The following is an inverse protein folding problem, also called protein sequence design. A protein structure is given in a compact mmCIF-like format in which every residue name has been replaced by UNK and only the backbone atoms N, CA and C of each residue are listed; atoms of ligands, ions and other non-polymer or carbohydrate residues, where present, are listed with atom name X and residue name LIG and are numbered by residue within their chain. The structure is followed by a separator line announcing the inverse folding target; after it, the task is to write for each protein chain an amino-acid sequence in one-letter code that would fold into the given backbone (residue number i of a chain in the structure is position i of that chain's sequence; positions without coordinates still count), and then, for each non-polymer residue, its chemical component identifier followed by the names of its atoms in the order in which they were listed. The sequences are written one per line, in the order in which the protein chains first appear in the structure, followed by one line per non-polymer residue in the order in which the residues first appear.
data_IF_438356927630
#
_entry.id   IF_438356927630
#
_cell.length_a   1.000
_cell.length_b   1.000
_cell.length_c   1.000
_cell.angle_alpha   90.00
_cell.angle_beta   90.00
_cell.angle_gamma   90.00
#
_symmetry.space_group_name_H-M   'P 1'
#
loop_
_entity.id
_entity.type
_entity.pdbx_description
1 polymer ?
#
# COMPACT_ATOMS: atom_id res chain seq x y z
N UNK A 1 2.67 -51.89 -8.94
CA UNK A 1 1.68 -51.79 -8.43
C UNK A 1 0.43 -51.17 -8.94
N UNK A 2 -1.05 -51.55 -9.31
CA UNK A 2 -1.99 -51.60 -10.23
C UNK A 2 -2.32 -49.79 -9.81
N UNK A 3 -2.72 -49.17 -10.56
CA UNK A 3 -3.38 -47.89 -10.56
C UNK A 3 -4.30 -47.90 -9.55
N UNK A 4 -5.10 -48.97 -9.10
CA UNK A 4 -6.08 -48.76 -8.19
C UNK A 4 -5.62 -48.92 -6.32
N UNK A 5 -3.99 -49.43 -6.11
CA UNK A 5 -3.37 -48.97 -5.26
C UNK A 5 -2.89 -48.02 -5.16
N UNK A 6 -2.91 -47.13 -6.11
CA UNK A 6 -1.92 -45.93 -6.21
C UNK A 6 -3.02 -44.94 -5.60
N UNK A 7 -4.25 -44.92 -6.18
CA UNK A 7 -5.51 -44.67 -5.79
C UNK A 7 -5.52 -44.67 -4.13
N UNK A 8 -5.48 -45.72 -3.67
CA UNK A 8 -5.56 -46.62 -2.33
C UNK A 8 -4.77 -45.32 -1.25
N UNK A 9 -3.60 -45.58 -1.77
CA UNK A 9 -2.54 -44.75 -0.85
C UNK A 9 -2.36 -43.64 -0.97
N UNK A 10 -3.05 -42.78 -2.19
CA UNK A 10 -3.35 -41.46 -2.55
C UNK A 10 -3.93 -40.83 -1.23
N UNK A 11 -5.15 -41.76 -1.24
CA UNK A 11 -6.30 -41.61 -0.27
C UNK A 11 -6.27 -40.95 1.12
N UNK A 12 -4.87 -41.95 1.59
CA UNK A 12 -4.23 -41.92 3.02
C UNK A 12 -3.79 -40.54 3.18
N UNK A 13 -2.77 -40.32 1.94
CA UNK A 13 -1.80 -39.46 2.12
C UNK A 13 -2.87 -37.59 2.25
N UNK A 14 -4.11 -37.42 1.09
CA UNK A 14 -5.11 -36.06 1.32
C UNK A 14 -6.07 -36.68 2.88
N UNK A 15 -5.87 -37.87 3.42
CA UNK A 15 -6.10 -37.85 5.11
C UNK A 15 -5.57 -36.73 5.93
N UNK A 16 -4.01 -36.96 6.04
CA UNK A 16 -2.61 -35.92 6.29
C UNK A 16 -3.03 -34.95 5.49
N UNK A 17 -3.62 -34.71 4.50
CA UNK A 17 -3.46 -33.06 3.47
C UNK A 17 -4.65 -32.80 4.59
N UNK A 18 -5.44 -32.72 5.17
CA UNK A 18 -6.68 -32.76 5.55
C UNK A 18 -6.44 -32.22 7.01
N UNK A 19 -5.78 -33.12 7.56
CA UNK A 19 -5.51 -32.92 8.80
C UNK A 19 -4.35 -31.80 9.14
N UNK A 20 -3.70 -31.45 7.73
CA UNK A 20 -2.68 -30.32 8.15
C UNK A 20 -3.46 -28.93 7.94
N UNK A 21 -4.76 -29.05 7.19
CA UNK A 21 -5.11 -27.84 7.17
C UNK A 21 -6.30 -27.61 7.97
N UNK A 22 -6.64 -28.59 8.79
CA UNK A 22 -7.51 -28.35 10.25
C UNK A 22 -6.71 -27.56 11.58
N UNK A 23 -5.35 -27.75 11.37
CA UNK A 23 -4.20 -27.46 11.57
C UNK A 23 -3.53 -25.77 11.29
N UNK A 24 -4.39 -25.29 10.23
CA UNK A 24 -3.62 -24.22 9.87
C UNK A 24 -2.79 -24.36 8.92
N UNK A 25 -2.54 -25.01 8.71
CA UNK A 25 -1.34 -25.34 7.20
C UNK A 25 -1.34 -25.75 6.09
N UNK A 26 -0.32 -25.40 5.25
CA UNK A 26 -0.89 -25.72 4.04
C UNK A 26 -1.30 -27.36 3.36
N UNK A 27 -2.19 -27.29 2.82
CA UNK A 27 -2.87 -28.88 3.63
C UNK A 27 -1.99 -29.44 2.07
N UNK A 28 -0.75 -30.49 2.26
CA UNK A 28 0.28 -31.26 2.27
C UNK A 28 0.16 -32.00 2.60
N UNK A 29 -0.18 -33.85 2.29
CA UNK A 29 0.25 -34.96 3.20
C UNK A 29 1.08 -36.27 2.48
N UNK A 30 1.45 -36.77 2.75
CA UNK A 30 2.33 -37.77 2.61
C UNK A 30 2.30 -38.87 3.33
N UNK A 31 2.48 -40.48 2.69
CA UNK A 31 2.63 -41.40 3.16
C UNK A 31 3.97 -41.97 2.50
N UNK A 32 4.80 -43.44 3.55
CA UNK A 32 5.26 -43.84 2.99
C UNK A 32 5.12 -45.45 2.97
N UNK A 33 5.23 -46.45 1.77
CA UNK A 33 4.93 -47.28 2.02
C UNK A 33 6.16 -48.31 1.14
N UNK A 34 6.34 -49.81 2.21
CA UNK A 34 6.79 -51.01 1.85
C UNK A 34 6.14 -51.96 1.91
N UNK A 35 6.52 -53.15 1.14
CA UNK A 35 5.69 -54.10 1.32
C UNK A 35 4.34 -54.67 1.24
N UNK A 36 3.60 -53.78 0.66
CA UNK A 36 1.98 -53.13 1.11
C UNK A 36 1.21 -52.52 2.19
N UNK A 37 2.49 -52.01 3.19
CA UNK A 37 2.35 -51.53 4.17
C UNK A 37 3.06 -49.80 4.66
N UNK A 38 1.92 -49.34 5.24
CA UNK A 38 2.58 -47.91 5.54
C UNK A 38 3.57 -47.84 7.06
N UNK A 39 4.46 -47.39 6.46
CA UNK A 39 5.40 -47.51 7.57
C UNK A 39 5.36 -46.24 7.93
N UNK A 40 5.37 -45.07 7.53
CA UNK A 40 5.15 -43.77 7.92
C UNK A 40 4.24 -42.37 7.61
N UNK A 41 3.41 -41.88 8.05
CA UNK A 41 2.92 -40.46 7.78
C UNK A 41 3.25 -38.85 7.87
N UNK A 42 3.30 -37.93 7.14
CA UNK A 42 3.65 -36.71 7.47
C UNK A 42 2.56 -35.81 6.95
N UNK A 43 2.89 -34.58 6.85
CA UNK A 43 1.89 -33.54 6.24
C UNK A 43 2.44 -32.45 7.34
N UNK A 44 2.49 -31.00 6.12
CA UNK A 44 2.97 -30.05 6.45
C UNK A 44 2.63 -29.43 7.76
N UNK A 45 3.85 -29.12 8.25
CA UNK A 45 3.74 -28.51 9.95
C UNK A 45 4.90 -27.26 10.23
N UNK A 46 5.13 -26.53 8.40
CA UNK A 46 6.37 -25.27 8.83
C UNK A 46 5.79 -24.36 10.01
N UNK A 47 4.89 -24.06 9.89
CA UNK A 47 3.78 -22.59 11.07
C UNK A 47 4.24 -23.14 12.45
N UNK A 48 3.40 -24.27 12.83
CA UNK A 48 3.44 -24.88 13.85
C UNK A 48 4.88 -25.32 14.33
N UNK A 49 5.64 -26.16 13.65
CA UNK A 49 6.89 -26.16 13.98
C UNK A 49 7.82 -25.59 13.77
N UNK A 50 7.53 -24.10 13.06
CA UNK A 50 8.53 -22.62 13.43
C UNK A 50 10.01 -23.54 12.14
N UNK A 51 9.68 -24.85 11.36
CA UNK A 51 10.75 -25.24 10.86
C UNK A 51 10.37 -25.64 9.10
N UNK A 52 11.11 -24.95 8.66
CA UNK A 52 11.30 -24.73 6.96
C UNK A 52 11.12 -25.33 6.41
N UNK A 53 11.66 -26.22 6.38
CA UNK A 53 11.55 -27.88 6.07
C UNK A 53 10.69 -29.11 6.91
N UNK A 54 9.66 -28.53 6.91
CA UNK A 54 8.52 -29.53 7.79
C UNK A 54 7.89 -29.54 6.31
N UNK A 55 8.03 -29.68 5.26
CA UNK A 55 6.97 -30.53 4.28
C UNK A 55 6.74 -31.85 4.52
N UNK A 56 5.53 -32.45 3.90
CA UNK A 56 4.75 -33.33 4.54
C UNK A 56 5.85 -34.25 3.98
N UNK A 57 6.34 -34.66 2.73
CA UNK A 57 7.54 -35.30 2.39
C UNK A 57 8.71 -35.94 3.20
N UNK A 58 9.25 -34.71 3.50
CA UNK A 58 10.62 -34.37 5.05
C UNK A 58 9.92 -35.44 6.08
N UNK A 59 9.07 -34.65 6.39
CA UNK A 59 7.98 -35.23 7.45
C UNK A 59 8.31 -36.94 7.76
N UNK A 60 7.69 -37.56 6.54
CA UNK A 60 7.51 -38.98 6.02
C UNK A 60 8.53 -39.62 6.14
N UNK A 61 9.37 -38.81 5.35
CA UNK A 61 10.72 -39.35 5.36
C UNK A 61 11.30 -39.69 6.33
N UNK A 62 11.49 -39.05 7.43
CA UNK A 62 12.06 -39.03 8.42
C UNK A 62 11.50 -39.84 9.63
N UNK A 63 10.24 -39.91 9.66
CA UNK A 63 8.86 -40.71 10.21
C UNK A 63 10.03 -42.40 10.11
N UNK A 64 9.90 -42.39 8.63
CA UNK A 64 10.08 -44.21 7.90
C UNK A 64 11.67 -44.12 8.14
N UNK A 65 12.30 -43.43 8.07
CA UNK A 65 13.71 -43.78 8.21
C UNK A 65 13.87 -44.23 9.82
N UNK A 66 13.40 -43.14 10.88
CA UNK A 66 13.13 -43.39 12.35
C UNK A 66 12.56 -44.74 12.21
N UNK A 67 11.81 -45.10 12.13
CA UNK A 67 10.71 -46.14 11.94
C UNK A 67 11.77 -47.89 12.18
N UNK A 68 12.53 -47.95 10.54
CA UNK A 68 12.98 -48.65 9.59
C UNK A 68 14.84 -48.38 10.11
N UNK A 69 14.79 -47.59 11.56
CA UNK A 69 16.43 -47.44 11.91
C UNK A 69 17.40 -47.25 10.64
N UNK A 70 17.03 -47.17 9.54
CA UNK A 70 17.89 -46.54 8.64
C UNK A 70 17.39 -45.41 7.78
N UNK A 71 18.58 -44.53 7.22
CA UNK A 71 18.39 -43.44 6.61
C UNK A 71 18.02 -43.54 4.86
N UNK A 72 18.42 -44.66 4.61
CA UNK A 72 18.09 -45.27 3.03
C UNK A 72 16.52 -46.25 3.27
N UNK A 73 16.00 -45.77 2.52
CA UNK A 73 14.72 -46.19 2.37
C UNK A 73 14.24 -47.42 1.29
N UNK A 74 15.09 -48.16 1.02
CA UNK A 74 15.55 -48.78 -0.21
C UNK A 74 14.39 -49.81 -0.18
N UNK A 75 13.44 -49.76 -1.37
CA UNK A 75 12.03 -50.33 -1.44
C UNK A 75 10.63 -49.67 -0.69
N UNK A 76 10.79 -48.72 -0.60
CA UNK A 76 9.56 -47.95 -0.30
C UNK A 76 9.11 -46.92 -1.73
N UNK A 77 8.09 -46.69 -1.09
CA UNK A 77 7.50 -45.72 -2.36
C UNK A 77 6.60 -44.32 -1.56
N UNK A 78 7.03 -43.43 -1.98
CA UNK A 78 6.21 -42.26 -1.42
C UNK A 78 4.98 -41.57 -1.98
N UNK A 79 4.00 -41.77 -1.61
CA UNK A 79 2.54 -40.88 -2.06
C UNK A 79 3.11 -39.50 -1.33
N UNK A 80 2.61 -38.50 -2.51
CA UNK A 80 2.24 -36.92 -1.82
C UNK A 80 1.16 -36.59 -2.45
N UNK A 81 0.49 -35.92 -1.86
CA UNK A 81 -0.67 -34.89 -2.46
C UNK A 81 -0.82 -33.68 -3.35
N UNK A 82 1.07 -33.24 -2.99
CA UNK A 82 1.30 -32.20 -4.21
C UNK A 82 2.80 -32.47 -4.53
N UNK A 83 2.87 -31.71 -6.03
CA UNK A 83 4.16 -32.35 -6.47
C UNK A 83 5.12 -32.12 -5.43
N UNK A 84 6.56 -32.64 -5.52
CA UNK A 84 7.39 -32.43 -4.50
C UNK A 84 8.30 -31.10 -4.89
N UNK A 85 8.69 -30.37 -4.64
CA UNK A 85 9.37 -29.31 -4.23
C UNK A 85 11.19 -29.73 -4.37
N UNK A 86 11.97 -28.90 -5.05
CA UNK A 86 13.58 -29.43 -5.28
C UNK A 86 13.94 -30.14 -3.96
N UNK A 87 13.86 -29.18 -2.54
CA UNK A 87 14.10 -30.03 -1.41
C UNK A 87 13.54 -31.50 -1.03
N UNK A 88 12.60 -31.49 -1.66
CA UNK A 88 11.94 -32.68 -0.75
C UNK A 88 12.15 -33.87 -2.30
N UNK A 89 12.44 -33.46 -3.14
CA UNK A 89 13.07 -34.41 -4.51
C UNK A 89 14.29 -34.84 -4.11
N UNK A 90 15.49 -34.26 -3.59
CA UNK A 90 16.71 -34.00 -2.88
C UNK A 90 16.78 -35.31 -2.12
N UNK A 91 16.12 -34.83 -0.71
CA UNK A 91 15.55 -35.88 0.12
C UNK A 91 15.48 -37.39 -0.29
N UNK A 92 14.31 -37.38 -1.57
CA UNK A 92 13.58 -38.53 -1.52
C UNK A 92 15.31 -39.32 -2.65
N UNK A 93 16.00 -38.80 -3.09
CA UNK A 93 17.02 -39.73 -3.98
C UNK A 93 17.85 -39.66 -3.22
N UNK A 94 18.42 -38.88 -2.26
CA UNK A 94 19.35 -39.18 -1.20
C UNK A 94 18.79 -40.70 -0.03
N UNK A 95 17.83 -40.80 0.38
CA UNK A 95 16.78 -41.84 0.52
C UNK A 95 16.54 -42.85 -0.14
N UNK A 96 17.00 -43.37 -1.17
CA UNK A 96 16.89 -44.23 -2.67
C UNK A 96 15.57 -44.53 -2.36
N UNK A 97 14.59 -43.71 -2.02
CA UNK A 97 13.22 -44.13 -2.96
C UNK A 97 13.05 -45.02 -3.96
N UNK A 98 12.14 -46.55 -4.09
CA UNK A 98 12.19 -46.82 -5.29
C UNK A 98 11.49 -46.33 -6.12
N UNK A 99 10.01 -45.40 -5.43
CA UNK A 99 9.19 -45.24 -6.04
C UNK A 99 8.50 -43.76 -5.33
N UNK A 100 7.90 -42.77 -6.52
CA UNK A 100 7.54 -41.26 -5.67
C UNK A 100 6.13 -41.17 -6.66
N UNK A 101 5.23 -40.97 -6.10
CA UNK A 101 3.65 -41.16 -6.90
C UNK A 101 3.11 -39.45 -6.43
N UNK A 102 2.83 -38.75 -7.21
CA UNK A 102 2.17 -37.31 -6.79
C UNK A 102 0.99 -37.07 -7.19
N UNK A 103 -0.24 -36.40 -6.43
CA UNK A 103 -1.44 -36.15 -6.92
C UNK A 103 -1.49 -34.63 -7.42
N UNK A 104 -1.52 -33.68 -7.17
CA UNK A 104 -1.48 -32.41 -7.98
C UNK A 104 -0.35 -31.76 -8.32
N UNK A 105 -0.25 -31.10 -9.59
CA UNK A 105 1.20 -30.84 -10.18
C UNK A 105 1.41 -29.20 -9.43
N UNK A 106 2.80 -29.02 -9.26
CA UNK A 106 2.79 -27.84 -8.62
C UNK A 106 4.00 -26.92 -9.73
N UNK A 107 2.77 -26.34 -10.15
CA UNK A 107 3.93 -25.28 -11.28
C UNK A 107 4.92 -24.22 -11.00
N UNK A 108 4.90 -23.81 -10.17
CA UNK A 108 5.28 -22.55 -9.58
C UNK A 108 6.97 -22.75 -8.52
N UNK A 109 6.97 -24.42 -7.91
CA UNK A 109 8.17 -24.76 -7.26
C UNK A 109 7.99 -26.26 -7.29
N UNK A 110 7.25 -27.18 -8.40
CA UNK A 110 7.43 -28.41 -8.56
C UNK A 110 9.03 -28.80 -8.95
N UNK A 111 9.73 -29.70 -8.73
CA UNK A 111 10.75 -30.72 -9.16
C UNK A 111 10.87 -32.01 -10.00
N UNK A 112 9.52 -32.24 -9.86
CA UNK A 112 9.41 -33.62 -10.92
C UNK A 112 8.65 -33.56 -12.32
N UNK A 113 9.28 -32.68 -12.85
CA UNK A 113 8.10 -32.04 -14.58
C UNK A 113 7.69 -30.77 -14.66
N UNK A 114 7.21 -30.15 -13.54
CA UNK A 114 7.06 -28.65 -13.58
C UNK A 114 7.69 -27.62 -14.03
N UNK A 115 8.89 -27.50 -12.95
CA UNK A 115 9.79 -26.12 -13.02
C UNK A 115 11.41 -26.67 -13.29
N UNK A 116 11.26 -27.58 -12.41
CA UNK A 116 12.31 -28.72 -12.71
C UNK A 116 12.23 -30.23 -12.29
N UNK A 117 13.15 -31.06 -13.41
CA UNK A 117 12.87 -32.31 -13.44
C UNK A 117 13.98 -32.97 -12.72
N UNK A 118 14.11 -32.63 -11.51
CA UNK A 118 15.14 -33.86 -10.67
C UNK A 118 15.17 -35.65 -10.88
N UNK A 119 13.93 -36.03 -10.89
CA UNK A 119 14.14 -37.58 -11.21
C UNK A 119 14.73 -37.46 -13.28
N UNK A 120 14.83 -36.55 -14.18
CA UNK A 120 15.08 -37.08 -15.06
C UNK A 120 16.51 -36.84 -15.48
N UNK A 121 17.51 -36.21 -14.53
CA UNK A 121 18.75 -36.61 -14.56
C UNK A 121 19.49 -37.85 -14.10
N UNK A 122 20.17 -38.72 -15.34
CA UNK A 122 20.52 -39.82 -15.21
C UNK A 122 22.20 -39.92 -14.86
N UNK A 123 22.61 -38.40 -14.51
CA UNK A 123 24.41 -38.65 -13.55
C UNK A 123 23.57 -38.51 -12.11
N UNK A 124 22.62 -38.41 -11.26
CA UNK A 124 22.15 -38.68 -10.48
C UNK A 124 22.05 -40.13 -10.31
N UNK A 125 23.42 -40.29 -8.76
CA UNK A 125 23.43 -41.80 -8.93
C UNK A 125 21.94 -43.17 -8.71
N UNK A 126 21.28 -42.41 -7.31
CA UNK A 126 19.85 -43.18 -7.26
C UNK A 126 18.67 -42.70 -8.19
N UNK A 127 18.30 -43.87 -8.68
CA UNK A 127 17.00 -43.63 -9.73
C UNK A 127 15.86 -43.50 -9.20
N UNK A 128 14.91 -43.04 -8.78
CA UNK A 128 13.40 -43.02 -7.93
C UNK A 128 12.27 -42.78 -9.56
N UNK A 129 11.75 -43.79 -9.40
CA UNK A 129 10.50 -43.97 -10.37
C UNK A 129 9.56 -42.60 -10.18
N UNK A 130 8.91 -42.22 -10.85
CA UNK A 130 8.05 -41.11 -10.60
C UNK A 130 6.73 -41.12 -11.71
N UNK A 131 5.97 -41.37 -10.60
CA UNK A 131 3.95 -41.21 -11.19
C UNK A 131 3.40 -39.88 -10.86
N UNK A 132 2.96 -39.14 -11.80
CA UNK A 132 2.08 -37.58 -11.28
C UNK A 132 0.69 -37.91 -11.47
N UNK A 133 0.03 -37.27 -11.30
CA UNK A 133 -1.47 -37.00 -11.68
C UNK A 133 -2.73 -38.03 -10.71
N UNK A 134 -2.23 -39.02 -10.07
CA UNK A 134 -3.20 -39.83 -9.14
C UNK A 134 -3.82 -38.83 -7.93
N UNK A 135 -5.40 -38.56 -8.19
CA UNK A 135 -6.39 -37.88 -7.94
C UNK A 135 -5.52 -36.91 -7.85
N UNK A 136 -5.09 -36.11 -9.18
CA UNK A 136 -4.72 -35.10 -9.34
C UNK A 136 -6.02 -33.52 -9.08
N UNK A 137 -7.10 -34.10 -9.23
CA UNK A 137 -7.94 -32.98 -8.71
C UNK A 137 -8.75 -33.08 -7.52
N UNK A 138 -9.05 -33.68 -6.75
CA UNK A 138 -9.10 -33.50 -5.65
C UNK A 138 -8.30 -33.29 -4.33
N UNK A 139 -7.11 -33.59 -4.89
CA UNK A 139 -5.58 -32.73 -4.42
C UNK A 139 -5.40 -31.15 -4.60
N UNK A 140 -5.70 -31.12 -5.91
CA UNK A 140 -5.57 -29.91 -6.08
C UNK A 140 -7.22 -28.97 -5.35
N UNK A 141 -8.35 -29.68 -5.52
CA UNK A 141 -9.15 -29.10 -4.85
C UNK A 141 -9.09 -28.48 -3.86
N UNK A 142 -8.32 -29.23 -2.61
CA UNK A 142 -8.18 -29.45 -1.26
C UNK A 142 -7.67 -28.30 -1.44
N UNK A 143 -6.43 -27.94 -2.12
CA UNK A 143 -5.55 -27.18 -1.73
C UNK A 143 -5.80 -25.38 -2.02
N UNK A 144 -6.72 -25.27 -3.15
CA UNK A 144 -7.83 -24.00 -3.63
C UNK A 144 -8.63 -23.70 -3.25
N UNK A 145 -9.43 -24.91 -2.39
CA UNK A 145 -10.24 -24.67 -1.33
C UNK A 145 -9.39 -23.61 -0.07
N UNK A 146 -8.23 -24.00 0.35
CA UNK A 146 -7.72 -23.97 1.72
C UNK A 146 -7.55 -22.38 1.50
N UNK A 147 -6.63 -22.22 0.26
CA UNK A 147 -6.05 -20.48 -0.25
C UNK A 147 -7.59 -19.76 -0.02
N UNK A 148 -8.56 -20.26 -0.84
CA UNK A 148 -9.62 -19.56 -1.03
C UNK A 148 -10.74 -19.29 0.02
N UNK A 149 -10.81 -20.16 0.93
CA UNK A 149 -11.20 -20.14 2.49
C UNK A 149 -10.27 -19.07 3.40
N UNK A 150 -8.98 -18.82 3.15
CA UNK A 150 -7.91 -18.16 4.11
C UNK A 150 -8.12 -16.16 3.39
N UNK A 151 -8.36 -16.42 1.84
CA UNK A 151 -8.76 -14.97 1.58
C UNK A 151 -9.75 -14.52 1.71
N UNK A 152 -10.80 -15.18 2.09
CA UNK A 152 -12.38 -14.90 2.52
C UNK A 152 -11.85 -14.87 4.31
N UNK A 153 -11.31 -15.44 4.94
CA UNK A 153 -11.43 -15.19 6.23
C UNK A 153 -10.80 -13.91 6.70
N UNK A 154 -9.16 -13.46 5.57
CA UNK A 154 -8.93 -11.93 5.70
C UNK A 154 -9.66 -11.23 5.56
N UNK A 155 -10.21 -11.24 4.28
CA UNK A 155 -11.56 -10.12 3.83
C UNK A 155 -12.05 -9.99 4.63
N UNK A 156 -13.03 -11.13 5.38
CA UNK A 156 -13.60 -10.59 6.57
C UNK A 156 -13.39 -9.76 7.71
N UNK A 157 -12.19 -10.31 8.14
CA UNK A 157 -11.30 -9.65 9.46
C UNK A 157 -11.06 -8.41 9.01
N UNK A 158 -10.60 -8.39 7.78
CA UNK A 158 -10.83 -6.57 7.13
C UNK A 158 -11.83 -5.61 7.10
N UNK A 159 -12.89 -6.02 7.11
CA UNK A 159 -14.44 -5.70 6.81
C UNK A 159 -14.75 -5.51 8.28
N UNK A 160 -14.68 -6.83 8.98
CA UNK A 160 -14.70 -6.26 10.74
C UNK A 160 -14.00 -5.23 11.61
N UNK A 161 -12.94 -4.72 10.80
CA UNK A 161 -12.06 -3.57 11.23
C UNK A 161 -12.72 -2.67 11.03
N UNK A 162 -12.90 -2.52 9.61
CA UNK A 162 -13.38 -1.44 9.09
C UNK A 162 -14.64 -1.47 8.13
N UNK A 163 -15.75 -1.63 8.72
CA UNK A 163 -16.85 -1.54 8.37
C UNK A 163 -17.10 -0.83 6.88
N UNK A 164 -17.74 -1.06 5.99
CA UNK A 164 -17.46 -0.16 5.10
C UNK A 164 -19.20 0.32 4.59
N UNK A 165 -18.99 1.64 5.14
CA UNK A 165 -20.60 2.41 4.93
C UNK A 165 -21.43 2.24 3.69
N UNK A 166 -22.52 1.91 3.83
CA UNK A 166 -23.68 1.66 2.51
C UNK A 166 -23.94 2.97 1.87
N UNK A 167 -23.21 4.03 2.40
CA UNK A 167 -23.27 5.52 1.17
C UNK A 167 -22.14 5.73 0.81
N UNK A 168 -20.58 4.53 0.67
CA UNK A 168 -19.77 4.63 0.11
C UNK A 168 -19.34 3.74 -0.57
N UNK A 169 -18.22 3.62 -1.44
CA UNK A 169 -17.39 2.51 -1.28
C UNK A 169 -15.85 2.83 -1.30
N UNK A 170 -15.17 1.39 -1.31
CA UNK A 170 -13.95 1.58 -1.22
C UNK A 170 -13.25 0.58 -2.21
N UNK A 171 -12.41 0.91 -2.90
CA UNK A 171 -11.32 0.50 -3.70
C UNK A 171 -10.68 -1.03 -3.64
N UNK A 172 -11.12 -1.22 -4.57
CA UNK A 172 -10.21 -3.38 -4.52
C UNK A 172 -8.53 -2.72 -3.62
N UNK A 173 -8.38 -3.43 -2.87
CA UNK A 173 -6.99 -3.61 -2.60
C UNK A 173 -5.98 -3.80 -3.75
N UNK A 174 -5.99 -4.90 -4.79
CA UNK A 174 -5.59 -5.46 -6.42
C UNK A 174 -5.63 -4.28 -6.92
N UNK A 175 -5.93 -3.14 -7.20
CA UNK A 175 -6.01 -1.77 -7.84
C UNK A 175 -5.03 -1.23 -7.44
N UNK A 176 -3.95 -1.48 -6.20
CA UNK A 176 -2.68 -0.60 -5.90
C UNK A 176 -1.49 -1.95 -5.55
N UNK A 177 -2.05 -3.01 -6.34
CA UNK A 177 -0.64 -4.10 -6.55
C UNK A 177 0.38 -3.33 -7.18
N UNK A 178 1.86 -3.62 -6.94
CA UNK A 178 3.17 -3.25 -7.78
C UNK A 178 2.80 -1.57 -8.26
N UNK A 179 2.62 -0.74 -7.01
CA UNK A 179 2.77 0.65 -6.92
C UNK A 179 4.41 1.09 -7.51
N UNK A 180 4.57 1.64 -8.20
CA UNK A 180 6.07 1.85 -8.57
C UNK A 180 6.57 3.01 -7.39
N UNK A 181 7.76 3.04 -6.79
CA UNK A 181 8.33 4.02 -5.82
C UNK A 181 7.38 4.21 -4.07
N UNK A 182 6.61 2.77 -4.11
CA UNK A 182 5.75 3.04 -2.72
C UNK A 182 5.65 2.15 -2.19
N UNK A 183 6.38 1.57 -1.63
CA UNK A 183 6.99 0.35 -1.11
C UNK A 183 6.22 0.58 0.88
N UNK A 184 5.13 1.35 1.08
CA UNK A 184 4.99 1.20 2.68
C UNK A 184 3.54 0.79 2.61
N UNK A 185 3.78 0.00 3.79
CA UNK A 185 2.44 -0.84 4.04
C UNK A 185 1.19 0.28 4.29
N UNK A 186 -0.05 -0.06 4.14
CA UNK A 186 -1.25 1.14 4.20
C UNK A 186 -2.01 0.66 5.70
N UNK A 187 -1.50 2.21 6.48
CA UNK A 187 -2.48 2.67 7.85
C UNK A 187 -3.71 2.64 7.74
N UNK A 188 -4.51 2.34 8.52
CA UNK A 188 -6.09 2.76 8.16
C UNK A 188 -6.47 3.69 9.73
N UNK A 189 -7.08 4.43 9.71
CA UNK A 189 -7.89 5.13 10.79
C UNK A 189 -9.58 5.21 10.24
N UNK A 190 -10.39 4.92 11.45
CA UNK A 190 -11.86 4.64 10.86
C UNK A 190 -13.04 5.47 12.58
N UNK A 191 -12.50 5.66 13.57
CA UNK A 191 -12.44 6.12 15.33
C UNK A 191 -12.28 7.44 15.39
N UNK A 192 -12.05 8.10 14.10
CA UNK A 192 -12.77 9.68 13.52
C UNK A 192 -13.80 10.28 14.26
N UNK A 193 -14.58 10.94 14.80
CA UNK A 193 -15.77 11.40 15.23
C UNK A 193 -16.47 11.62 13.73
N UNK A 194 -15.88 12.76 12.78
CA UNK A 194 -16.24 12.83 12.00
C UNK A 194 -15.82 12.13 10.64
N UNK A 195 -15.52 10.96 10.92
CA UNK A 195 -15.38 9.95 9.77
C UNK A 195 -16.61 9.14 9.93
N UNK A 196 -17.35 9.29 10.93
CA UNK A 196 -18.43 8.59 11.11
C UNK A 196 -18.43 7.35 10.73
N UNK A 197 -17.15 6.16 10.66
CA UNK A 197 -17.21 4.88 10.57
C UNK A 197 -16.48 4.91 8.81
N UNK A 198 -16.26 5.80 7.97
CA UNK A 198 -15.56 5.59 7.03
C UNK A 198 -14.15 5.66 7.66
N UNK A 199 -13.37 4.30 6.32
CA UNK A 199 -12.05 4.49 6.73
C UNK A 199 -11.09 5.47 5.89
N UNK A 200 -10.09 5.72 6.48
CA UNK A 200 -9.24 7.11 6.17
C UNK A 200 -7.77 5.96 6.07
N UNK A 201 -7.22 6.13 4.45
CA UNK A 201 -5.48 5.49 4.76
C UNK A 201 -4.62 6.50 4.91
N UNK A 202 -3.61 6.16 5.43
CA UNK A 202 -2.39 7.04 6.17
C UNK A 202 -1.17 6.48 5.85
N UNK A 203 -0.43 7.33 5.64
CA UNK A 203 1.04 6.26 6.00
C UNK A 203 1.73 7.25 7.17
N UNK A 204 1.95 6.96 7.73
CA UNK A 204 2.96 7.35 9.17
C UNK A 204 4.07 6.35 9.27
N UNK A 205 5.20 6.81 8.40
CA UNK A 205 6.31 6.67 8.53
C UNK A 205 7.49 7.21 9.66
N UNK A 206 8.41 6.14 10.02
CA UNK A 206 9.44 6.84 10.71
C UNK A 206 8.83 6.89 12.35
N UNK A 207 10.69 7.38 12.95
CA UNK A 207 10.17 7.23 14.77
C UNK A 207 9.15 8.27 14.70
N UNK A 208 8.36 8.23 15.63
CA UNK A 208 6.83 8.55 16.34
C UNK A 208 7.52 9.69 17.71
N UNK A 209 8.57 9.40 17.77
CA UNK A 209 9.79 10.18 18.98
C UNK A 209 10.42 11.67 17.93
N UNK A 210 10.69 11.56 16.73
CA UNK A 210 11.18 12.05 15.71
C UNK A 210 11.12 14.10 16.14
N UNK A 211 12.36 14.46 15.97
CA UNK A 211 12.19 15.85 16.59
C UNK A 211 11.26 16.75 15.79
N UNK A 212 11.05 15.90 14.28
CA UNK A 212 10.27 16.45 13.11
C UNK A 212 9.79 15.87 12.50
N UNK A 213 7.79 16.50 12.39
CA UNK A 213 7.14 15.74 11.68
C UNK A 213 6.90 16.14 10.08
N UNK A 214 6.65 15.86 9.02
CA UNK A 214 6.38 16.38 7.86
C UNK A 214 4.92 15.62 7.45
N UNK A 215 3.90 16.39 7.98
CA UNK A 215 2.40 16.13 7.41
C UNK A 215 2.66 16.93 6.07
N UNK A 216 2.05 15.74 4.98
CA UNK A 216 1.94 15.97 3.74
C UNK A 216 0.30 15.55 3.27
N UNK A 217 -0.07 16.67 2.88
CA UNK A 217 -1.55 16.89 2.33
C UNK A 217 -1.78 16.86 0.55
N UNK A 218 -2.03 16.13 0.07
CA UNK A 218 -2.47 16.38 -1.09
C UNK A 218 -3.76 16.99 -1.49
N UNK A 219 -3.77 17.54 -2.79
CA UNK A 219 -4.72 18.15 -3.69
C UNK A 219 -5.82 17.03 -4.54
N UNK A 220 -6.15 18.09 -5.09
CA UNK A 220 -7.12 17.20 -6.20
C UNK A 220 -6.69 16.88 -7.65
N UNK A 221 -6.66 15.98 -8.30
CA UNK A 221 -7.30 14.56 -7.94
C UNK A 221 -6.27 13.60 -7.80
N UNK A 222 -5.03 13.96 -6.63
CA UNK A 222 -4.01 13.16 -6.31
C UNK A 222 -4.26 12.21 -4.91
N UNK A 223 -3.24 11.81 -4.61
CA UNK A 223 -3.08 10.98 -3.06
C UNK A 223 -2.20 11.14 -2.71
N UNK A 224 -1.99 10.23 -1.37
CA UNK A 224 -0.36 10.35 -1.19
C UNK A 224 0.89 9.61 -1.75
N UNK A 225 0.59 8.95 -2.63
CA UNK A 225 1.64 8.43 -3.74
C UNK A 225 1.87 9.82 -4.32
N UNK A 226 1.44 11.28 -4.15
CA UNK A 226 2.17 12.25 -5.05
C UNK A 226 3.59 12.76 -4.22
N UNK A 227 3.60 11.93 -3.05
CA UNK A 227 4.56 12.64 -2.17
C UNK A 227 5.74 11.16 -1.93
N UNK A 228 5.67 9.81 -3.01
CA UNK A 228 6.63 9.12 -2.93
C UNK A 228 8.42 9.50 -3.70
N UNK A 229 8.44 10.70 -3.98
CA UNK A 229 9.64 10.97 -4.69
C UNK A 229 10.26 12.18 -2.96
N UNK A 230 9.43 12.77 -2.61
CA UNK A 230 9.81 13.20 -1.07
C UNK A 230 9.81 12.83 0.45
N UNK A 231 8.90 11.41 0.22
CA UNK A 231 8.88 10.60 2.04
C UNK A 231 10.18 9.95 1.96
N UNK A 232 11.20 9.55 1.46
CA UNK A 232 12.70 9.02 1.11
C UNK A 232 13.51 9.83 1.57
N UNK A 233 13.24 10.86 1.27
CA UNK A 233 14.44 12.12 1.94
C UNK A 233 14.38 12.32 3.43
N UNK A 234 12.73 12.48 3.36
CA UNK A 234 12.47 12.98 4.55
C UNK A 234 13.00 11.77 6.28
N UNK A 235 12.36 10.81 5.50
CA UNK A 235 12.60 9.56 6.49
C UNK A 235 14.42 9.38 6.74
N UNK A 236 15.23 9.34 5.46
CA UNK A 236 16.81 9.51 5.60
C UNK A 236 17.32 10.63 6.45
N UNK A 237 16.55 11.35 6.85
CA UNK A 237 16.56 12.79 7.45
C UNK A 237 16.33 12.26 9.16
N UNK A 238 15.83 11.22 9.37
CA UNK A 238 15.34 10.87 10.88
C UNK A 238 14.35 11.38 11.08
N UNK A 239 13.55 11.98 10.07
CA UNK A 239 11.66 12.44 10.61
C UNK A 239 10.75 11.73 10.63
N UNK A 240 10.10 12.17 11.19
CA UNK A 240 8.35 11.11 10.99
C UNK A 240 7.46 12.13 9.81
N UNK A 241 6.84 11.37 9.06
CA UNK A 241 5.93 11.46 8.03
C UNK A 241 5.10 10.47 7.72
N UNK A 242 3.59 11.86 8.07
CA UNK A 242 2.36 11.26 7.80
C UNK A 242 1.42 12.31 6.47
N UNK A 243 1.39 11.02 5.89
CA UNK A 243 0.25 11.16 4.44
C UNK A 243 -0.85 10.86 4.97
N UNK A 244 -2.13 11.54 5.22
CA UNK A 244 -3.32 10.99 4.72
C UNK A 244 -4.03 10.76 3.43
N UNK A 245 -4.43 9.90 2.86
CA UNK A 245 -5.27 9.82 1.57
C UNK A 245 -7.10 10.96 2.21
N UNK A 246 -7.16 12.04 1.61
CA UNK A 246 -8.60 12.55 1.99
C UNK A 246 -9.30 11.76 1.20
N UNK A 247 -10.61 11.80 2.40
CA UNK A 247 -12.32 10.75 1.85
C UNK A 247 -12.29 11.41 0.45
N UNK A 248 -12.49 9.99 -0.40
CA UNK A 248 -12.58 10.53 -1.78
C UNK A 248 -11.59 10.24 -2.55
N UNK A 249 -10.55 9.68 -2.07
CA UNK A 249 -8.76 9.75 -2.92
C UNK A 249 -8.16 8.43 -2.57
N UNK A 250 -7.25 8.38 -2.69
CA UNK A 250 -6.46 7.49 -2.84
C UNK A 250 -6.88 5.59 -2.55
N UNK A 251 -6.56 5.12 -1.16
CA UNK A 251 -7.07 4.03 -0.31
C UNK A 251 -8.17 3.86 0.96
N UNK A 252 -8.21 5.66 0.44
CA UNK A 252 -9.22 6.20 1.36
C UNK A 252 -11.18 5.93 0.93
N UNK A 253 -11.98 5.31 1.76
CA UNK A 253 -13.20 5.46 1.17
C UNK A 253 -13.39 6.65 0.19
N UNK A 254 -14.70 6.35 -0.16
CA UNK A 254 -15.22 7.31 -1.14
C UNK A 254 -16.73 7.31 -1.29
N UNK A 255 -17.13 8.43 -0.86
CA UNK A 255 -18.66 8.54 -0.77
C UNK A 255 -19.31 8.82 -1.92
N UNK A 256 -20.37 8.04 -2.13
CA UNK A 256 -20.99 8.12 -3.45
C UNK A 256 -21.83 9.05 -4.26
N UNK A 257 -21.93 10.30 -3.40
CA UNK A 257 -22.57 11.90 -3.43
C UNK A 257 -21.01 12.68 -3.85
N UNK A 258 -21.46 13.66 -4.27
CA UNK A 258 -20.59 15.15 -4.17
C UNK A 258 -20.95 15.74 -3.06
N UNK A 259 -22.53 15.51 -2.63
CA UNK A 259 -22.54 16.73 -1.39
C UNK A 259 -22.01 16.26 -0.53
N UNK A 260 -21.57 15.03 -0.03
CA UNK A 260 -20.79 14.41 1.23
C UNK A 260 -19.39 15.54 1.23
N UNK A 261 -18.83 15.91 0.28
CA UNK A 261 -17.07 16.43 0.24
C UNK A 261 -17.99 17.89 0.18
N UNK A 262 -17.71 18.18 1.62
CA UNK A 262 -17.95 19.73 2.18
C UNK A 262 -16.71 20.21 2.52
N UNK A 263 -16.07 21.57 2.71
CA UNK A 263 -15.09 21.98 3.19
C UNK A 263 -14.78 21.92 4.64
N UNK A 264 -15.71 22.13 5.10
CA UNK A 264 -15.91 22.05 6.60
C UNK A 264 -15.37 20.71 7.39
N UNK A 265 -16.21 20.00 6.56
CA UNK A 265 -15.86 18.21 6.67
C UNK A 265 -14.63 17.95 6.69
N UNK A 266 -13.89 17.57 5.69
CA UNK A 266 -12.98 17.55 4.87
C UNK A 266 -11.48 18.13 6.12
N UNK A 267 -11.48 19.18 6.74
CA UNK A 267 -10.95 20.35 7.61
C UNK A 267 -11.39 19.23 9.06
N UNK A 268 -12.47 19.49 9.37
CA UNK A 268 -12.26 18.73 11.01
C UNK A 268 -12.08 17.20 10.99
N UNK A 269 -11.92 16.57 9.60
CA UNK A 269 -11.57 15.21 9.50
C UNK A 269 -9.83 15.32 9.78
N UNK A 270 -9.30 16.15 9.10
CA UNK A 270 -8.03 16.62 9.12
C UNK A 270 -7.42 16.90 10.60
N UNK A 271 -8.30 17.88 10.97
CA UNK A 271 -7.75 18.25 12.31
C UNK A 271 -7.96 17.31 13.38
N UNK A 272 -8.89 16.35 13.67
CA UNK A 272 -9.22 14.93 14.30
C UNK A 272 -7.79 14.48 13.90
N UNK A 273 -7.59 14.26 12.77
CA UNK A 273 -6.24 12.93 12.51
C UNK A 273 -5.08 13.70 13.00
N UNK A 274 -5.02 14.98 13.40
CA UNK A 274 -3.53 15.34 14.21
C UNK A 274 -3.79 15.72 15.25
N UNK A 275 -4.79 15.41 16.43
CA UNK A 275 -5.09 15.09 17.31
C UNK A 275 -4.92 13.61 17.52
N UNK A 276 -5.49 12.34 16.81
CA UNK A 276 -5.56 11.27 17.32
C UNK A 276 -4.12 10.83 17.12
N UNK A 277 -3.12 11.58 16.39
CA UNK A 277 -1.62 10.78 16.18
C UNK A 277 -1.24 12.01 17.31
N UNK A 278 -1.19 12.50 17.80
CA UNK A 278 -0.57 13.88 18.65
C UNK A 278 0.37 14.32 17.61
N UNK A 279 0.13 14.52 16.58
CA UNK A 279 1.18 15.05 15.89
C UNK A 279 1.70 16.63 16.54
N UNK A 280 3.06 16.62 16.57
CA UNK A 280 3.61 17.91 17.04
C UNK A 280 5.07 17.88 16.18
N UNK A 281 5.19 19.51 16.32
CA UNK A 281 6.70 19.84 15.90
C UNK A 281 6.66 19.84 14.42
N UNK A 282 5.43 20.24 13.68
CA UNK A 282 4.61 19.64 12.42
C UNK A 282 5.66 20.31 11.68
N UNK A 283 6.17 20.63 10.56
CA UNK A 283 6.08 20.76 9.18
C UNK A 283 5.42 20.53 7.86
N UNK A 284 4.40 21.36 8.07
CA UNK A 284 3.14 21.55 6.90
C UNK A 284 3.66 21.02 5.76
N UNK A 285 2.97 20.50 4.75
CA UNK A 285 3.90 20.28 3.44
C UNK A 285 2.42 19.97 3.00
N UNK A 286 2.23 21.20 1.79
CA UNK A 286 0.57 21.33 1.45
C UNK A 286 1.21 22.04 -0.75
N UNK A 287 -0.13 21.54 -1.19
CA UNK A 287 -0.06 21.65 -2.84
C UNK A 287 -2.02 21.88 -3.05
N UNK A 288 -2.10 22.13 -4.06
CA UNK A 288 -3.25 22.50 -4.33
C UNK A 288 -4.69 22.18 -2.95
N UNK A 289 -5.72 21.55 -3.17
CA UNK A 289 -6.59 21.32 -2.10
C UNK A 289 -5.97 21.40 -0.35
N UNK A 290 -4.61 20.26 -0.73
CA UNK A 290 -3.91 19.72 0.48
C UNK A 290 -3.68 21.40 1.21
N UNK A 291 -3.08 22.39 0.37
CA UNK A 291 -2.83 23.40 0.96
C UNK A 291 -4.47 24.19 1.04
N UNK A 292 -5.38 24.51 0.45
CA UNK A 292 -6.80 24.87 0.40
C UNK A 292 -7.05 24.70 1.97
N UNK A 293 -6.95 22.92 2.28
CA UNK A 293 -7.36 22.80 3.78
C UNK A 293 -6.55 22.78 4.64
N UNK A 294 -4.88 22.67 4.32
CA UNK A 294 -3.99 23.15 5.42
C UNK A 294 -3.62 23.80 5.68
N UNK A 295 -3.70 25.01 4.92
CA UNK A 295 -3.67 26.34 5.58
C UNK A 295 -4.01 27.13 6.71
N UNK A 296 -5.68 26.32 6.64
CA UNK A 296 -6.78 26.91 7.49
C UNK A 296 -6.50 25.86 9.01
N UNK A 297 -5.81 25.13 9.05
CA UNK A 297 -5.52 24.13 10.17
C UNK A 297 -4.74 24.50 11.51
N UNK A 298 -3.31 25.47 11.09
CA UNK A 298 -2.62 26.04 12.42
C UNK A 298 -3.05 26.98 13.24
N UNK A 299 -4.33 27.89 12.80
CA UNK A 299 -5.23 28.45 13.23
C UNK A 299 -6.07 28.39 14.34
N UNK A 300 -6.25 26.39 14.46
CA UNK A 300 -7.02 25.88 15.80
C UNK A 300 -6.24 24.87 16.46
N UNK A 301 -5.02 24.92 16.55
CA UNK A 301 -4.12 24.62 17.06
C UNK A 301 -2.64 25.31 17.03
N UNK A 302 -2.33 26.16 17.05
CA UNK A 302 -0.93 26.65 16.47
C UNK A 302 0.31 26.04 16.97
N UNK A 303 0.32 25.47 17.90
CA UNK A 303 1.27 24.94 19.01
C UNK A 303 1.78 23.80 18.44
N UNK A 304 1.33 23.15 17.54
CA UNK A 304 1.40 21.73 16.91
C UNK A 304 2.36 22.33 15.21
N UNK A 305 2.60 23.38 15.06
CA UNK A 305 2.99 23.62 13.93
C UNK A 305 4.36 24.70 13.83
N UNK A 306 5.35 23.93 13.77
CA UNK A 306 6.98 24.49 13.57
C UNK A 306 7.33 25.13 12.32
N UNK A 307 6.58 24.87 11.49
CA UNK A 307 7.02 25.09 9.90
C UNK A 307 6.00 25.32 8.69
N UNK A 308 6.52 25.56 7.89
CA UNK A 308 5.34 25.24 6.07
C UNK A 308 6.34 25.16 5.28
N UNK A 309 6.18 24.14 4.45
CA UNK A 309 6.85 23.77 3.18
C UNK A 309 5.34 24.12 2.43
N UNK A 310 5.23 25.05 1.53
CA UNK A 310 4.16 25.40 0.64
C UNK A 310 3.98 25.40 -0.84
N UNK A 311 3.45 24.72 -1.80
CA UNK A 311 3.61 24.13 -3.15
C UNK A 311 2.52 25.23 -3.66
N UNK A 312 2.43 25.00 -4.79
CA UNK A 312 1.59 25.81 -5.59
C UNK A 312 -0.35 24.90 -4.93
N UNK A 313 -0.58 26.45 -4.70
CA UNK A 313 -1.97 26.66 -3.86
C UNK A 313 -2.34 27.71 -4.25
N UNK A 314 -3.64 27.82 -3.36
CA UNK A 314 -4.28 29.10 -2.45
C UNK A 314 -4.57 29.40 -1.57
N UNK A 315 -5.04 30.23 -0.93
CA UNK A 315 -5.64 30.46 0.24
C UNK A 315 -7.37 30.60 -0.20
N UNK A 316 -7.93 30.02 -0.02
CA UNK A 316 -9.64 30.72 -0.78
C UNK A 316 -10.16 31.86 0.08
N UNK A 317 -9.87 32.70 0.33
CA UNK A 317 -10.91 33.72 1.20
C UNK A 317 -12.08 34.21 0.53
N UNK A 318 -12.04 33.69 -0.21
CA UNK A 318 -14.02 34.50 -1.51
C UNK A 318 -14.16 35.73 -1.39
N UNK A 319 -12.88 36.74 -1.08
CA UNK A 319 -12.52 38.01 -1.72
C UNK A 319 -12.47 38.71 -2.79
N UNK A 320 -11.52 37.58 -3.18
CA UNK A 320 -11.13 37.92 -4.38
C UNK A 320 -11.42 37.17 -5.80
N UNK A 321 -11.60 37.24 -6.49
CA UNK A 321 -11.75 36.16 -8.11
C UNK A 321 -11.25 35.30 -8.00
N UNK A 322 -11.65 33.79 -8.31
CA UNK A 322 -10.15 33.01 -8.69
C UNK A 322 -9.59 32.84 -9.99
N UNK A 323 -8.52 32.84 -9.68
CA UNK A 323 -7.51 32.75 -11.06
C UNK A 323 -8.27 31.99 -12.13
N UNK A 324 -7.80 32.95 -13.07
CA UNK A 324 -8.70 32.40 -14.72
C UNK A 324 -8.19 30.93 -15.31
N UNK A 325 -7.09 30.42 -14.61
CA UNK A 325 -6.74 29.26 -15.11
C UNK A 325 -7.15 28.11 -13.99
N UNK A 326 -7.69 28.15 -12.69
CA UNK A 326 -8.38 27.94 -11.84
C UNK A 326 -10.07 27.56 -12.41
N UNK A 327 -10.45 28.58 -12.74
CA UNK A 327 -11.82 28.48 -13.91
C UNK A 327 -11.88 28.00 -14.49
N UNK A 328 -10.71 27.57 -15.65
CA UNK A 328 -11.06 27.11 -16.77
C UNK A 328 -10.45 25.75 -16.68
N UNK A 329 -9.86 25.24 -15.64
CA UNK A 329 -9.79 24.07 -15.37
C UNK A 329 -10.92 23.17 -14.35
N UNK A 330 -11.73 24.15 -13.46
CA UNK A 330 -13.02 23.72 -12.76
C UNK A 330 -13.56 23.69 -14.38
N UNK A 331 -14.31 24.55 -15.16
CA UNK A 331 -15.30 23.96 -16.26
C UNK A 331 -14.58 22.86 -17.15
N UNK A 332 -13.72 22.32 -17.72
CA UNK A 332 -12.55 21.46 -17.71
C UNK A 332 -13.37 20.26 -17.04
N UNK A 333 -13.03 19.73 -15.45
CA UNK A 333 -13.66 19.30 -14.96
C UNK A 333 -15.64 18.58 -14.80
N UNK A 334 -15.81 19.97 -15.40
CA UNK A 334 -17.47 19.45 -15.13
C UNK A 334 -17.93 19.44 -16.77
N UNK A 335 -17.10 19.43 -17.48
CA UNK A 335 -17.48 19.16 -18.97
C UNK A 335 -16.53 17.91 -19.59
N UNK A 336 -15.73 17.49 -18.92
CA UNK A 336 -14.93 15.82 -18.84
C UNK A 336 -14.96 15.13 -17.73
N UNK A 337 -16.05 14.99 -17.20
CA UNK A 337 -15.70 13.79 -15.74
C UNK A 337 -14.85 13.11 -15.66
N UNK A 338 -14.98 12.01 -16.55
CA UNK A 338 -14.30 11.28 -16.88
C UNK A 338 -12.59 11.25 -17.40
N UNK A 339 -12.30 11.95 -17.15
CA UNK A 339 -10.46 13.07 -17.41
C UNK A 339 -9.67 11.91 -16.91
N UNK A 340 -8.63 11.76 -18.05
CA UNK A 340 -7.61 10.63 -17.32
C UNK A 340 -7.00 11.07 -16.09
N UNK A 341 -6.71 10.38 -14.70
CA UNK A 341 -6.43 11.43 -13.98
C UNK A 341 -4.85 11.16 -13.89
N UNK A 342 -4.16 10.25 -14.72
CA UNK A 342 -2.80 9.66 -15.21
C UNK A 342 -2.41 10.52 -16.29
N UNK A 343 -3.22 10.51 -16.98
CA UNK A 343 -2.88 11.74 -18.14
C UNK A 343 -2.81 13.31 -18.35
N UNK A 344 -3.59 13.66 -17.06
CA UNK A 344 -3.58 15.07 -16.22
C UNK A 344 -2.16 15.54 -15.83
N UNK A 345 -1.69 14.36 -14.57
CA UNK A 345 -0.54 14.90 -14.00
C UNK A 345 0.59 14.62 -15.24
N UNK A 346 0.27 13.92 -16.08
CA UNK A 346 1.63 13.94 -17.02
C UNK A 346 1.60 15.16 -18.23
N UNK A 347 0.62 15.70 -18.58
CA UNK A 347 0.89 17.30 -19.08
C UNK A 347 1.66 18.34 -18.58
N UNK A 348 1.88 18.17 -16.93
CA UNK A 348 2.51 19.15 -16.23
C UNK A 348 3.62 18.54 -16.09
N UNK A 349 4.18 17.17 -16.48
CA UNK A 349 5.14 16.37 -15.58
C UNK A 349 5.65 14.98 -16.65
N UNK A 350 6.21 15.43 -17.84
CA UNK A 350 5.84 14.26 -18.92
C UNK A 350 6.62 13.55 -18.94
N UNK A 351 7.80 13.33 -17.38
CA UNK A 351 9.04 12.26 -17.23
C UNK A 351 8.03 11.02 -16.72
N UNK A 352 6.87 11.54 -16.35
CA UNK A 352 5.93 9.99 -15.69
C UNK A 352 6.17 9.01 -16.60
N UNK A 353 6.38 7.97 -16.03
CA UNK A 353 6.15 7.08 -16.63
C UNK A 353 4.65 6.53 -16.80
N UNK A 354 4.50 5.77 -17.98
CA UNK A 354 3.50 4.52 -18.54
C UNK A 354 2.73 4.02 -16.57
N UNK A 355 3.35 3.69 -15.99
CA UNK A 355 3.15 2.42 -14.26
C UNK A 355 2.71 3.81 -13.59
N UNK A 356 3.48 5.00 -13.34
CA UNK A 356 3.47 6.20 -12.46
C UNK A 356 2.05 6.70 -12.57
N UNK A 357 1.87 6.78 -13.97
CA UNK A 357 0.38 7.13 -14.48
C UNK A 357 -0.69 6.76 -14.23
N UNK A 358 -0.42 5.10 -14.45
CA UNK A 358 -1.49 3.94 -13.93
C UNK A 358 -1.62 3.98 -12.22
N UNK A 359 -1.06 4.71 -11.16
CA UNK A 359 -0.56 4.62 -9.99
C UNK A 359 -1.58 5.92 -9.59
N UNK A 360 -1.92 6.77 -10.59
CA UNK A 360 -3.20 7.94 -9.60
C UNK A 360 -4.51 7.82 -11.08
N UNK A 361 -4.46 6.68 -11.83
CA UNK A 361 -5.89 6.38 -12.12
C UNK A 361 -6.03 5.42 -11.10
N UNK A 362 -5.58 4.69 -10.53
CA UNK A 362 -5.41 3.37 -9.67
C UNK A 362 -6.71 3.42 -8.27
N UNK A 363 -7.32 4.83 -8.06
CA UNK A 363 -7.72 4.48 -6.98
C UNK A 363 -9.56 4.99 -7.68
N UNK A 364 -9.60 5.04 -9.10
CA UNK A 364 -11.06 5.77 -9.51
C UNK A 364 -11.11 4.48 -10.87
N UNK A 365 -11.44 3.55 -10.29
CA UNK A 365 -11.61 1.84 -11.82
C UNK A 365 -12.81 2.43 -12.24
N UNK A 366 -13.77 3.26 -11.92
CA UNK A 366 -14.82 3.35 -12.87
C UNK A 366 -15.59 4.89 -12.13
N UNK A 367 -16.71 4.67 -12.78
CA UNK A 367 -17.45 6.18 -12.61
C UNK A 367 -17.97 6.68 -11.13
N UNK A 368 -18.10 5.63 -10.02
CA UNK A 368 -18.75 5.35 -9.34
C UNK A 368 -17.65 6.14 -8.04
N UNK A 369 -16.81 5.95 -7.90
CA UNK A 369 -15.67 6.29 -7.17
C UNK A 369 -14.87 8.15 -7.81
N UNK A 370 -15.63 8.69 -8.08
CA UNK A 370 -15.33 9.93 -8.83
C UNK A 370 -15.95 11.03 -8.31
N UNK A 371 -16.81 11.23 -7.05
CA UNK A 371 -17.72 11.56 -6.56
C UNK A 371 -16.65 13.39 -5.96
N UNK A 372 -15.64 12.90 -5.25
CA UNK A 372 -14.81 13.94 -4.79
C UNK A 372 -14.18 14.86 -6.18
N UNK A 373 -13.77 13.99 -7.25
CA UNK A 373 -13.13 14.29 -8.19
C UNK A 373 -14.12 15.82 -9.01
N UNK A 374 -15.32 15.86 -8.98
CA UNK A 374 -16.33 16.57 -9.58
C UNK A 374 -16.72 17.73 -8.19
N UNK A 375 -16.75 17.15 -7.05
CA UNK A 375 -17.27 18.03 -5.80
C UNK A 375 -16.00 18.99 -5.48
N UNK A 376 -14.65 18.43 -5.52
CA UNK A 376 -13.42 19.43 -5.28
C UNK A 376 -13.45 20.70 -6.28
N UNK A 377 -13.24 20.62 -7.68
CA UNK A 377 -13.38 22.04 -7.78
C UNK A 377 -14.40 23.05 -8.31
N UNK A 378 -15.81 22.57 -7.86
CA UNK A 378 -16.96 23.19 -7.50
C UNK A 378 -16.76 23.82 -5.79
N UNK A 379 -16.50 23.13 -5.08
CA UNK A 379 -16.19 23.50 -3.81
C UNK A 379 -15.31 25.15 -3.11
N UNK A 380 -14.56 25.09 -3.98
CA UNK A 380 -13.08 25.96 -3.54
C UNK A 380 -14.30 27.74 -3.48
N UNK A 381 -13.89 28.06 -2.24
CA UNK A 381 -14.61 28.98 -1.90
C UNK A 381 -14.63 30.30 -2.97
N UNK A 382 -15.78 30.69 -3.66
CA UNK A 382 -15.51 31.97 -4.65
C UNK A 382 -15.95 33.45 -4.22
N UNK A 383 -16.47 33.27 -3.18
CA UNK A 383 -17.50 34.57 -2.77
C UNK A 383 -17.26 34.81 -1.26
N UNK A 384 -17.80 35.64 -0.62
CA UNK A 384 -17.36 36.43 0.96
C UNK A 384 -18.50 34.95 1.94
N UNK A 385 -19.69 34.22 1.46
CA UNK A 385 -20.46 33.78 2.09
C UNK A 385 -20.51 31.94 1.80
N UNK A 386 -19.45 32.19 0.85
CA UNK A 386 -19.10 30.44 0.74
C UNK A 386 -18.72 29.69 1.63
N UNK A 387 -18.85 28.40 1.78
CA UNK A 387 -18.50 27.42 3.09
C UNK A 387 -17.04 27.59 2.83
N UNK A 388 -16.35 27.47 3.84
CA UNK A 388 -14.73 27.71 4.07
C UNK A 388 -14.22 29.04 3.98
N UNK A 389 -15.04 30.07 3.55
CA UNK A 389 -14.51 31.38 3.15
C UNK A 389 -13.99 32.37 4.17
N UNK A 390 -14.64 32.47 5.53
CA UNK A 390 -14.36 32.97 6.41
C UNK A 390 -13.72 32.24 7.44
N UNK A 391 -13.35 30.90 7.53
CA UNK A 391 -12.46 29.94 8.21
C UNK A 391 -10.75 30.53 7.05
N UNK A 392 -10.62 30.50 6.04
CA UNK A 392 -9.93 31.17 5.44
C UNK A 392 -9.35 32.27 5.03
N UNK A 393 -10.14 33.25 5.85
CA UNK A 393 -9.91 34.70 6.20
C UNK A 393 -9.53 34.91 7.50
N UNK A 394 -9.78 33.79 8.41
CA UNK A 394 -9.30 33.86 9.57
C UNK A 394 -7.59 32.94 9.73
N UNK A 395 -7.73 32.04 8.66
CA UNK A 395 -6.23 31.96 8.15
C UNK A 395 -5.14 32.78 7.81
N UNK A 396 -5.73 33.64 6.84
CA UNK A 396 -5.13 35.08 6.20
C UNK A 396 -4.47 35.88 7.62
N UNK A 397 -5.44 35.87 8.29
CA UNK A 397 -4.89 36.86 9.38
C UNK A 397 -3.94 36.03 10.48
N UNK A 398 -4.01 34.99 10.89
CA UNK A 398 -3.24 33.86 11.24
C UNK A 398 -1.39 34.09 10.55
N UNK A 399 -1.60 34.00 9.34
CA UNK A 399 -0.56 33.85 8.41
C UNK A 399 0.55 35.03 8.29
N UNK A 400 -0.67 36.16 9.03
CA UNK A 400 -0.20 37.43 8.22
C UNK A 400 0.49 38.06 10.12
N UNK A 401 -0.29 37.94 10.89
CA UNK A 401 0.24 38.13 12.23
C UNK A 401 0.59 37.66 13.39
N UNK A 402 0.05 35.91 13.34
CA UNK A 402 0.37 35.44 14.52
C UNK A 402 1.70 34.21 14.29
N UNK A 403 1.98 34.06 12.68
CA UNK A 403 2.74 32.62 12.22
C UNK A 403 4.01 33.16 12.96
N UNK A 404 4.50 32.28 13.63
CA UNK A 404 6.09 32.14 13.92
C UNK A 404 6.69 31.40 13.54
N UNK A 405 6.31 30.66 13.00
CA UNK A 405 7.25 28.95 12.07
C UNK A 405 7.90 29.70 11.23
N UNK A 406 8.71 28.90 10.92
CA UNK A 406 9.57 29.34 9.45
C UNK A 406 8.87 28.68 8.26
N UNK A 407 8.94 29.31 7.19
CA UNK A 407 8.30 28.64 6.05
C UNK A 407 9.35 28.69 5.05
N UNK A 408 8.95 27.83 3.50
CA UNK A 408 9.85 27.55 2.68
C UNK A 408 8.50 27.30 1.59
N UNK A 409 8.93 28.06 0.54
CA UNK A 409 8.00 28.19 -0.63
C UNK A 409 8.72 27.80 -2.13
N UNK A 410 7.76 26.90 -2.74
CA UNK A 410 8.43 25.94 -4.30
C UNK A 410 7.34 26.21 -4.90
N UNK A 411 7.89 26.61 -6.36
CA UNK A 411 6.54 26.84 -7.20
C UNK A 411 7.21 26.22 -8.22
N UNK A 412 6.12 25.59 -8.91
CA UNK A 412 5.92 25.48 -10.11
C UNK A 412 5.96 26.22 -11.51
N UNK A 413 7.02 26.60 -12.11
CA UNK A 413 7.09 27.62 -13.18
C UNK A 413 5.93 27.60 -14.63
N UNK A 414 5.56 25.93 -14.90
CA UNK A 414 4.66 25.93 -15.48
C UNK A 414 3.60 25.72 -15.63
N UNK A 415 2.93 25.84 -14.29
CA UNK A 415 1.91 25.74 -13.60
C UNK A 415 0.77 26.82 -14.20
N UNK A 416 -0.67 26.63 -14.84
CA UNK A 416 -1.49 27.46 -15.31
C UNK A 416 -2.27 27.52 -14.74
N UNK A 417 -2.40 26.76 -13.59
CA UNK A 417 -3.61 27.04 -12.53
C UNK A 417 -3.25 27.76 -11.39
N UNK A 418 -2.42 27.66 -10.80
CA UNK A 418 -1.81 28.41 -9.53
C UNK A 418 -0.29 28.71 -9.81
N UNK A 419 0.18 29.02 -10.51
CA UNK A 419 1.32 29.58 -11.03
C UNK A 419 2.32 30.79 -10.09
N UNK A 420 3.12 30.88 -10.45
CA UNK A 420 4.11 32.03 -9.72
C UNK A 420 2.95 33.71 -9.59
N UNK A 421 2.25 33.99 -10.00
CA UNK A 421 1.56 35.06 -9.56
C UNK A 421 0.27 34.87 -8.54
N UNK A 422 0.20 33.65 -8.51
CA UNK A 422 -1.09 33.44 -6.91
C UNK A 422 0.38 32.83 -6.04
N UNK A 423 1.21 32.25 -6.62
CA UNK A 423 2.33 31.89 -5.26
C UNK A 423 2.44 32.92 -4.87
N UNK A 424 2.99 34.32 -5.11
CA UNK A 424 3.57 35.77 -5.14
C UNK A 424 2.35 36.38 -4.10
N UNK A 425 1.25 36.62 -4.17
CA UNK A 425 0.09 37.28 -3.58
C UNK A 425 0.16 35.79 -2.13
N UNK A 426 -0.19 34.62 -2.06
CA UNK A 426 0.27 33.89 -1.03
C UNK A 426 1.72 34.32 -0.44
N UNK A 427 2.80 34.39 -1.12
CA UNK A 427 4.05 34.64 -0.26
C UNK A 427 3.62 36.17 0.20
N UNK A 428 3.41 36.87 -0.17
CA UNK A 428 3.38 38.05 0.84
C UNK A 428 2.27 38.07 1.90
N UNK A 429 1.00 36.70 1.82
CA UNK A 429 0.48 37.06 3.13
C UNK A 429 0.91 36.12 3.93
N UNK A 430 2.30 35.34 3.87
CA UNK A 430 2.52 34.49 4.63
C UNK A 430 4.19 35.64 5.64
N UNK A 431 3.52 35.78 6.59
CA UNK A 431 4.93 36.60 7.71
C UNK A 431 6.04 36.01 7.51
N UNK A 432 6.83 36.57 6.83
CA UNK A 432 8.58 35.75 7.09
C UNK A 432 8.64 35.04 6.03
N UNK A 433 7.82 34.75 5.07
CA UNK A 433 8.09 33.13 3.89
C UNK A 433 8.93 34.49 3.22
N UNK A 434 10.08 33.57 2.90
CA UNK A 434 11.28 34.45 1.88
C UNK A 434 10.59 34.39 0.76
N UNK A 435 11.81 34.63 -1.04
CA UNK A 435 11.40 34.17 -1.84
C UNK A 435 11.28 33.17 -2.25
N UNK A 436 10.46 32.79 -3.19
CA UNK A 436 9.80 31.79 -3.34
C UNK A 436 11.08 31.26 -4.52
N UNK A 437 11.19 29.81 -4.25
CA UNK A 437 12.44 28.45 -5.38
C UNK A 437 11.15 28.47 -6.42
N UNK A 438 11.61 28.73 -7.78
CA UNK A 438 10.67 28.75 -8.57
C UNK A 438 11.63 27.50 -9.57
N UNK A 439 10.77 26.55 -9.75
CA UNK A 439 11.66 25.49 -10.23
C UNK A 439 10.98 25.05 -11.86
N UNK A 440 11.71 25.46 -12.81
CA UNK A 440 11.41 26.21 -14.40
C UNK A 440 10.67 24.71 -15.19
N UNK A 441 11.16 23.48 -14.63
CA UNK A 441 10.63 22.09 -15.52
C UNK A 441 9.58 21.86 -15.04
N UNK A 442 8.92 22.60 -13.50
CA UNK A 442 7.98 21.65 -13.07
C UNK A 442 6.34 22.58 -12.97
N UNK A 443 5.54 21.59 -13.72
CA UNK A 443 4.32 22.14 -13.65
C UNK A 443 3.46 22.19 -12.27
N UNK A 444 2.27 21.90 -12.27
CA UNK A 444 1.59 21.93 -10.84
C UNK A 444 1.65 20.85 -9.39
N UNK A 445 2.11 20.13 -10.37
CA UNK A 445 1.98 18.63 -9.49
C UNK A 445 3.42 18.86 -9.12
N UNK A 446 4.13 20.09 -8.16
CA UNK A 446 5.77 19.88 -8.04
C UNK A 446 6.15 18.79 -7.55
N UNK A 447 5.62 18.09 -6.18
CA UNK A 447 6.05 16.96 -5.97
C UNK A 447 6.85 16.00 -6.85
N UNK A 448 6.63 15.54 -7.96
CA UNK A 448 7.18 15.21 -9.00
C UNK A 448 8.68 15.28 -9.21
N UNK A 449 9.02 16.33 -8.99
CA UNK A 449 10.41 17.23 -9.09
C UNK A 449 10.67 16.69 -7.58
N UNK A 450 9.87 15.91 -6.55
CA UNK A 450 10.23 15.92 -5.16
C UNK A 450 11.44 15.76 -4.47
N UNK A 451 12.23 15.06 -5.16
CA UNK A 451 13.57 14.62 -4.43
C UNK A 451 14.19 16.09 -4.28
N UNK A 452 14.31 17.31 -5.03
CA UNK A 452 15.48 18.42 -5.20
C UNK A 452 14.36 19.31 -3.70
N UNK A 453 13.13 19.16 -3.56
CA UNK A 453 12.19 19.98 -3.07
C UNK A 453 12.52 19.55 -1.32
N UNK A 454 12.51 17.99 -1.41
CA UNK A 454 12.78 17.49 0.33
C UNK A 454 14.22 17.54 0.46
N UNK A 455 14.87 17.43 -0.12
CA UNK A 455 16.70 17.90 0.32
C UNK A 455 16.57 19.18 0.65
N UNK A 456 16.17 20.20 -0.26
CA UNK A 456 16.17 21.77 0.39
C UNK A 456 14.83 21.58 1.88
N UNK A 457 14.17 21.51 1.51
CA UNK A 457 13.19 21.56 2.83
C UNK A 457 14.03 20.70 4.09
N UNK A 458 14.35 19.73 4.58
CA UNK A 458 15.22 18.88 5.08
C UNK A 458 16.34 19.96 5.51
N UNK A 459 17.38 20.50 4.68
CA UNK A 459 18.13 21.56 5.55
C UNK A 459 17.84 22.65 5.40
N UNK A 460 17.24 23.12 5.07
CA UNK A 460 15.95 24.77 5.24
C UNK A 460 15.37 24.50 6.97
N UNK A 461 14.79 23.73 6.90
CA UNK A 461 14.26 22.95 8.28
C UNK A 461 15.28 22.63 9.37
N UNK A 462 16.07 22.26 9.15
CA UNK A 462 17.54 21.26 9.77
C UNK A 462 17.59 22.53 11.31
N UNK A 463 17.65 22.17 12.48
CA UNK A 463 17.61 22.85 13.87
C UNK A 463 18.75 23.43 13.79
N UNK A 464 18.51 25.07 14.15
CA UNK A 464 20.64 25.77 14.05
C UNK A 464 20.48 25.10 15.73
N UNK A 465 21.31 24.00 16.04
CA UNK A 465 21.74 24.29 17.57
C UNK A 465 22.39 22.31 17.61
N UNK A 466 22.38 21.57 16.88
CA UNK A 466 22.91 19.86 17.18
C UNK A 466 24.41 19.77 16.54
N UNK A 467 25.76 20.92 16.64
CA UNK A 467 26.73 20.85 16.32
C UNK A 467 27.92 21.80 16.21
N UNK A 468 27.65 22.08 17.82
CA UNK A 468 29.17 23.08 18.25
C UNK A 468 29.45 22.60 19.91
N UNK A 469 30.05 21.23 20.05
CA UNK A 469 30.86 20.99 21.43
C UNK A 469 31.56 19.86 21.06
N UNK A 470 31.96 19.44 20.00
CA UNK A 470 33.33 18.71 20.21
C UNK A 470 34.78 19.81 20.31
N UNK A 471 35.17 20.35 21.45
CA UNK A 471 36.48 21.33 21.46
C UNK A 471 37.16 19.96 23.26
#
# INVERSE_FOLDING_TARGET
MSADADTHWMRMALAEAQAAAQAGEVPVGAIVVKDGQVIATGRNAPVQGHDPTAHAEIVALRAAAQRLSNYRLDGCSLYVTLEPCAMCSGAMLHARLARVVYGAVEPKTGAAGSVLNLFGHAEINHQTEVVGGVLADECGSLLSGFFTQRRRQQRAEALARHPLRDDALRTPDAAFAHLPGYPWAPQYVSDLPSLAGLRMHTLDEGPRDAPRTWLCLHGNPAWSYLYRRMLPIFLAAGDRVVAPDLIGFGKSDKPKKEGAHQFDWHRQVLLELIERLDLRNVVLVVQDWGGILGLTLPVAMPERFAGLLVMNTLLATGDAALPAGFVAWRAMCRDKPLYGVGRLLARGNPHLTPAECAAYDAPFPDRGYRAALRAFPERVPQAVDAPGAAVSRAARDFWQHQWQGRSLMVVGAQDPVLGLPTMRALQQTIRGCPEPVVLPDAGHFVQEHGEAVAARAVEYFSFPGAGRFAG
#
